data_IF_106629329538
#
_entry.id   IF_106629329538
#
_cell.length_a   1.000
_cell.length_b   1.000
_cell.length_c   1.000
_cell.angle_alpha   90.00
_cell.angle_beta   90.00
_cell.angle_gamma   90.00
#
_symmetry.space_group_name_H-M   'P 1'
#
loop_
_entity.id
_entity.type
_entity.pdbx_description
1 polymer ?
#
# COMPACT_ATOMS: atom_id res chain seq x y z
N UNK A 1 -9.13 28.32 4.33
CA UNK A 1 -8.83 26.87 4.25
C UNK A 1 -8.33 26.06 3.01
N UNK A 2 -7.36 25.54 3.92
CA UNK A 2 -6.84 24.91 3.02
C UNK A 2 -7.64 23.48 2.23
N UNK A 3 -8.34 23.37 1.11
CA UNK A 3 -8.70 22.28 0.64
C UNK A 3 -8.00 21.07 0.90
N UNK A 4 -8.23 19.89 1.16
CA UNK A 4 -7.40 18.70 1.20
C UNK A 4 -7.87 18.26 0.00
N UNK A 5 -6.28 17.96 -0.11
CA UNK A 5 -5.87 17.33 -1.67
C UNK A 5 -7.07 16.03 -1.37
N UNK A 6 -7.33 15.85 -3.26
CA UNK A 6 -8.04 14.93 -3.72
C UNK A 6 -7.66 13.20 -3.63
N UNK A 7 -6.07 13.35 -3.61
CA UNK A 7 -5.19 12.72 -4.07
C UNK A 7 -4.51 12.08 -3.22
N UNK A 8 -3.92 10.86 -3.10
CA UNK A 8 -3.26 10.32 -2.23
C UNK A 8 -2.30 9.39 -3.03
N UNK A 9 -1.18 8.83 -2.53
CA UNK A 9 -0.52 8.33 -3.49
C UNK A 9 0.11 6.82 -1.88
N UNK A 10 -0.08 5.75 -2.38
CA UNK A 10 0.57 4.21 -1.82
C UNK A 10 1.60 3.87 -2.68
N UNK A 11 1.86 2.64 -1.33
CA UNK A 11 3.18 1.46 -1.70
C UNK A 11 2.43 0.11 -1.80
N UNK A 12 2.27 -0.37 -2.56
CA UNK A 12 2.32 -2.00 -2.35
C UNK A 12 3.17 -3.10 -2.40
N UNK A 13 3.97 -3.65 -1.02
CA UNK A 13 4.59 -4.25 -0.95
C UNK A 13 4.15 -5.76 -1.26
N UNK A 14 5.09 -6.20 -1.99
CA UNK A 14 4.99 -7.63 -2.21
C UNK A 14 6.11 -8.28 -1.89
N UNK A 15 6.11 -9.73 -1.56
CA UNK A 15 6.87 -11.04 -1.55
C UNK A 15 6.65 -12.05 -2.23
N UNK A 16 7.48 -13.04 -2.61
CA UNK A 16 7.55 -14.41 -3.25
C UNK A 16 7.87 -15.69 -1.89
N UNK A 17 6.49 -16.33 -1.67
CA UNK A 17 6.81 -17.20 -0.72
C UNK A 17 5.97 -18.29 -1.34
N UNK A 18 6.71 -18.98 -1.26
CA UNK A 18 6.23 -20.81 -2.18
C UNK A 18 5.56 -20.65 -3.13
N UNK A 19 5.72 -20.00 -3.82
CA UNK A 19 5.57 -19.62 -5.68
C UNK A 19 4.36 -19.04 -5.65
N UNK A 20 3.98 -18.45 -4.38
CA UNK A 20 2.63 -17.57 -4.32
C UNK A 20 3.32 -16.35 -3.79
N UNK A 21 2.15 -15.17 -4.48
CA UNK A 21 2.40 -13.57 -4.02
C UNK A 21 1.62 -13.59 -2.73
N UNK A 22 2.51 -12.68 -1.97
CA UNK A 22 1.81 -12.07 -1.08
C UNK A 22 2.24 -10.57 -0.82
N UNK A 23 1.13 -10.17 -0.49
CA UNK A 23 0.77 -8.45 -0.39
C UNK A 23 0.35 -7.63 1.00
N UNK A 24 1.14 -6.64 1.04
CA UNK A 24 1.30 -6.20 2.85
C UNK A 24 0.33 -5.15 2.72
N UNK A 25 -0.82 -5.43 3.91
CA UNK A 25 -1.29 -4.82 3.83
C UNK A 25 -1.79 -3.88 5.06
N UNK A 26 -2.06 -2.66 5.60
CA UNK A 26 -2.39 -1.81 6.45
C UNK A 26 -3.68 -2.16 7.33
N UNK A 27 -3.81 -2.59 8.53
CA UNK A 27 -4.96 -2.22 9.48
C UNK A 27 -5.45 -0.62 9.71
N UNK A 28 -6.20 -0.02 9.71
CA UNK A 28 -6.23 1.30 10.40
C UNK A 28 -6.51 1.38 11.64
N UNK A 29 -5.49 2.03 12.40
CA UNK A 29 -5.85 2.45 14.01
C UNK A 29 -6.62 3.04 14.25
N UNK A 30 -7.11 3.04 15.60
CA UNK A 30 -8.29 3.98 16.30
C UNK A 30 -9.32 3.57 16.66
N UNK A 31 -10.00 3.71 17.30
CA UNK A 31 -11.31 3.15 18.24
C UNK A 31 -12.21 2.69 16.99
N UNK A 32 -12.67 3.18 15.98
CA UNK A 32 -13.72 3.07 15.03
C UNK A 32 -13.44 1.50 14.50
N UNK A 33 -12.07 1.21 14.29
CA UNK A 33 -11.79 -0.05 13.68
C UNK A 33 -11.06 -1.44 14.23
N UNK A 34 -10.86 -0.83 15.79
CA UNK A 34 -10.37 -2.17 16.48
C UNK A 34 -10.88 -3.39 16.16
N UNK A 35 -12.44 -3.38 16.11
CA UNK A 35 -12.80 -5.01 15.85
C UNK A 35 -13.44 -4.99 14.39
N UNK A 36 -13.07 -4.52 13.39
CA UNK A 36 -13.37 -4.09 12.08
C UNK A 36 -12.11 -5.41 11.27
N UNK A 37 -12.79 -5.85 10.58
CA UNK A 37 -11.61 -6.36 9.35
C UNK A 37 -11.85 -6.65 8.03
N UNK A 38 -12.37 -7.39 7.75
CA UNK A 38 -13.01 -7.89 6.25
C UNK A 38 -13.21 -6.43 5.46
N UNK A 39 -12.60 -5.99 4.63
CA UNK A 39 -12.67 -4.29 3.63
C UNK A 39 -12.97 -3.46 4.69
N UNK A 40 -11.52 -3.09 5.09
CA UNK A 40 -11.33 -2.06 5.80
C UNK A 40 -9.91 -1.86 6.19
N UNK A 41 -8.77 -3.15 5.53
CA UNK A 41 -7.35 -2.85 5.40
C UNK A 41 -7.64 -1.72 3.71
N UNK A 42 -6.21 -1.62 3.63
CA UNK A 42 -5.63 -0.49 2.48
C UNK A 42 -4.30 -0.40 2.93
N UNK A 43 -3.93 -0.65 1.56
CA UNK A 43 -2.75 -0.63 1.14
C UNK A 43 -2.02 1.03 1.90
N UNK A 44 -0.59 1.09 2.60
CA UNK A 44 0.39 2.20 3.39
C UNK A 44 0.06 3.75 2.03
N UNK A 45 -0.58 4.13 2.13
CA UNK A 45 -0.97 5.69 2.02
C UNK A 45 -1.34 7.03 2.76
N UNK A 46 -0.77 8.06 1.91
CA UNK A 46 -1.36 9.47 2.63
C UNK A 46 -1.49 10.26 1.53
N UNK A 47 -2.20 11.48 2.02
CA UNK A 47 -2.66 12.84 1.23
C UNK A 47 -1.34 13.27 0.65
N UNK A 48 -1.07 13.86 -0.82
CA UNK A 48 -0.08 14.13 -1.58
C UNK A 48 -0.27 16.04 -1.37
N UNK A 49 0.21 16.91 -1.59
CA UNK A 49 0.58 18.65 -1.68
C UNK A 49 0.33 18.62 -3.17
N UNK A 50 0.03 20.05 -3.88
CA UNK A 50 0.27 20.33 -4.69
C UNK A 50 1.45 20.16 -5.57
N UNK A 51 1.95 19.50 -6.64
CA UNK A 51 2.58 19.93 -7.35
C UNK A 51 3.78 18.65 -6.92
N UNK A 52 3.68 18.41 -5.52
CA UNK A 52 4.52 16.85 -5.18
C UNK A 52 4.64 15.71 -6.12
N UNK A 53 5.74 14.75 -6.48
CA UNK A 53 5.82 13.40 -6.74
C UNK A 53 5.62 12.56 -6.33
N UNK A 54 4.53 12.20 -6.71
CA UNK A 54 3.39 11.06 -5.90
C UNK A 54 4.49 10.01 -5.85
N UNK A 55 5.32 9.37 -6.28
CA UNK A 55 6.04 8.19 -5.66
C UNK A 55 6.76 8.51 -4.61
N UNK A 56 7.41 9.54 -4.52
CA UNK A 56 8.26 10.47 -3.43
C UNK A 56 7.23 10.07 -2.28
N UNK A 57 6.13 10.51 -2.24
CA UNK A 57 5.44 10.97 -0.90
C UNK A 57 4.50 9.20 -1.11
N UNK A 58 4.26 8.36 -1.81
CA UNK A 58 3.93 7.19 -1.50
C UNK A 58 5.40 6.68 -0.42
N UNK A 59 6.31 6.64 -1.10
CA UNK A 59 7.54 5.97 -0.07
C UNK A 59 7.46 6.81 1.35
N UNK A 60 7.33 8.12 1.20
CA UNK A 60 7.06 8.96 2.62
C UNK A 60 6.17 7.93 3.50
N UNK A 61 5.11 8.42 2.64
CA UNK A 61 3.75 7.61 3.75
C UNK A 61 3.93 6.42 3.62
N UNK A 62 5.01 5.02 3.31
CA UNK A 62 5.05 4.21 2.93
C UNK A 62 6.45 4.09 4.88
N UNK A 63 6.93 4.49 5.03
CA UNK A 63 7.63 4.80 6.17
C UNK A 63 6.70 5.38 7.02
N UNK A 64 6.10 6.27 7.30
CA UNK A 64 5.39 6.98 8.30
C UNK A 64 4.22 6.11 8.91
N UNK A 65 3.80 5.19 8.18
CA UNK A 65 2.83 4.46 8.69
C UNK A 65 3.06 3.08 8.92
N UNK A 66 4.07 2.32 8.18
CA UNK A 66 4.36 1.18 8.46
C UNK A 66 6.09 1.15 9.60
N UNK A 67 6.24 2.23 9.41
CA UNK A 67 8.04 2.71 10.28
C UNK A 67 8.85 1.55 9.63
N UNK A 68 8.99 1.35 8.22
CA UNK A 68 10.07 0.23 7.78
C UNK A 68 10.30 1.23 6.18
N UNK A 69 12.04 1.96 6.11
CA UNK A 69 12.45 2.35 5.15
C UNK A 69 12.45 1.52 3.95
N UNK A 70 12.34 1.15 2.88
CA UNK A 70 12.24 0.50 1.40
C UNK A 70 13.75 0.57 0.99
N UNK A 71 14.72 0.01 1.27
CA UNK A 71 16.13 -0.05 0.48
C UNK A 71 16.52 -1.14 -0.50
N UNK A 72 17.24 -0.45 -1.60
CA UNK A 72 17.33 -1.56 -2.56
C UNK A 72 16.70 -2.50 -2.86
N UNK A 73 15.62 -1.54 -3.60
CA UNK A 73 14.32 -1.68 -4.69
C UNK A 73 14.97 -1.68 -5.56
N UNK A 74 14.67 -2.93 -6.31
CA UNK A 74 15.02 -3.08 -7.59
C UNK A 74 14.14 -2.53 -8.58
N UNK A 75 12.47 -2.49 -8.85
CA UNK A 75 11.63 -2.02 -9.43
C UNK A 75 10.66 -1.14 -8.79
N UNK A 76 9.80 -0.12 -8.90
CA UNK A 76 8.47 0.84 -8.89
C UNK A 76 7.79 0.09 -9.65
N UNK A 77 6.77 -0.65 -9.90
CA UNK A 77 5.74 -1.03 -10.60
C UNK A 77 4.68 -0.13 -10.52
N UNK A 78 4.46 0.71 -11.37
CA UNK A 78 3.08 1.77 -11.33
C UNK A 78 2.29 0.36 -11.78
N UNK A 79 1.06 0.78 -11.27
CA UNK A 79 -0.43 0.32 -11.04
C UNK A 79 -1.59 1.40 -11.27
N UNK A 80 -1.26 2.76 -11.76
CA UNK A 80 -2.03 3.66 -11.87
C UNK A 80 -2.73 4.08 -10.77
N UNK A 81 -4.38 4.45 -10.93
CA UNK A 81 -4.59 4.71 -10.09
C UNK A 81 -6.52 4.07 -10.03
N UNK A 82 -6.96 4.30 -8.72
CA UNK A 82 -8.36 4.21 -8.43
C UNK A 82 -8.78 5.20 -7.83
N UNK A 83 -10.19 5.47 -7.67
CA UNK A 83 -11.23 6.17 -7.51
C UNK A 83 -12.18 5.31 -5.94
N UNK A 84 -12.04 5.90 -4.79
CA UNK A 84 -12.32 5.78 -3.52
C UNK A 84 -13.64 6.25 -3.75
N UNK A 85 -14.66 5.48 -2.95
CA UNK A 85 -15.95 6.20 -2.63
C UNK A 85 -15.62 7.52 -1.78
N UNK A 86 -16.72 8.54 -2.67
CA UNK A 86 -16.22 9.75 -1.95
C UNK A 86 -15.69 11.00 -3.23
N UNK A 87 -15.23 10.26 -4.14
CA UNK A 87 -14.10 10.67 -4.88
C UNK A 87 -12.78 10.66 -4.84
N UNK A 88 -12.33 10.43 -4.03
CA UNK A 88 -11.13 10.31 -3.62
C UNK A 88 -10.50 9.74 -4.68
N UNK A 89 -8.97 9.99 -5.12
CA UNK A 89 -8.12 9.39 -5.97
C UNK A 89 -6.59 8.61 -4.92
N UNK A 90 -6.27 6.99 -5.68
CA UNK A 90 -5.53 7.07 -4.99
C UNK A 90 -4.55 6.24 -6.00
N UNK A 91 -3.50 7.04 -6.64
CA UNK A 91 -2.38 5.93 -7.31
C UNK A 91 -1.42 5.35 -6.45
N UNK A 92 -0.82 4.51 -6.41
CA UNK A 92 -0.12 3.15 -6.22
C UNK A 92 1.22 2.65 -6.94
N UNK A 93 2.28 2.11 -6.75
CA UNK A 93 3.25 1.35 -7.35
C UNK A 93 3.44 0.27 -6.20
N UNK A 94 3.88 -0.59 -6.80
CA UNK A 94 4.24 -2.23 -6.15
C UNK A 94 5.78 -2.19 -5.89
N UNK A 95 6.58 -2.75 -4.80
CA UNK A 95 7.68 -3.38 -5.02
C UNK A 95 8.11 -4.68 -4.38
N UNK A 96 8.38 -4.97 -4.92
CA UNK A 96 9.10 -6.57 -4.33
C UNK A 96 10.38 -6.20 -3.00
N UNK A 97 9.79 -6.77 -1.61
CA UNK A 97 10.44 -6.92 -0.59
C UNK A 97 9.70 -7.62 0.50
N UNK A 98 10.38 -7.46 1.76
CA UNK A 98 9.83 -8.30 2.74
C UNK A 98 10.44 -7.42 4.42
N UNK A 99 9.76 -7.53 5.07
CA UNK A 99 10.02 -7.16 6.39
C UNK A 99 11.15 -7.91 7.54
N UNK A 100 11.94 -7.14 8.23
CA UNK A 100 12.85 -7.93 9.10
C UNK A 100 11.65 -8.78 10.20
N UNK A 101 12.30 -10.14 10.41
CA UNK A 101 11.43 -10.76 11.47
C UNK A 101 12.43 -10.59 13.02
N UNK A 102 11.62 -10.57 14.02
CA UNK A 102 10.67 -10.33 13.96
C UNK A 102 10.68 -8.78 13.84
N UNK A 103 8.88 -8.06 13.37
CA UNK A 103 8.58 -6.97 12.81
C UNK A 103 7.69 -6.35 13.93
N UNK A 104 7.44 -5.06 13.95
CA UNK A 104 6.89 -4.07 14.98
C UNK A 104 6.18 -3.00 14.26
N UNK A 105 4.83 -2.74 14.07
CA UNK A 105 4.55 -1.57 12.70
C UNK A 105 4.80 -0.36 13.91
N UNK A 106 5.00 0.76 13.35
CA UNK A 106 5.48 1.95 14.00
C UNK A 106 5.02 2.52 12.91
N UNK A 107 3.43 3.53 13.50
CA UNK A 107 3.02 4.15 12.49
C UNK A 107 2.90 5.99 13.89
N UNK A 108 3.10 6.82 12.87
CA UNK A 108 2.60 8.02 12.87
C UNK A 108 0.91 8.21 13.63
N UNK A 109 0.77 9.09 14.65
CA UNK A 109 -0.16 9.03 15.65
C UNK A 109 -1.07 9.97 14.73
N UNK A 110 -2.51 9.87 15.40
CA UNK A 110 -3.25 11.00 14.71
C UNK A 110 -4.09 11.37 16.38
N UNK A 111 -4.94 12.59 16.61
CA UNK A 111 -5.34 13.39 17.50
C UNK A 111 -7.10 12.78 17.15
N UNK A 112 -7.84 12.27 17.95
CA UNK A 112 -9.33 12.16 17.93
C UNK A 112 -9.59 12.53 19.29
N UNK A 113 -11.22 12.97 19.02
CA UNK A 113 -12.02 13.31 20.10
C UNK A 113 -12.33 12.37 20.72
N UNK A 114 -12.21 11.90 21.43
CA UNK A 114 -12.79 10.35 22.65
C UNK A 114 -12.78 10.12 23.79
N UNK A 115 -14.09 10.02 24.52
CA UNK A 115 -14.84 9.07 23.45
C UNK A 115 -15.87 10.77 22.87
N UNK A 116 -16.87 10.34 22.05
CA UNK A 116 -17.10 11.40 20.58
C UNK A 116 -17.91 12.50 22.32
N UNK A 117 -17.94 13.87 21.67
CA UNK A 117 -18.56 14.48 22.68
C UNK A 117 -18.17 14.79 23.81
N UNK A 118 -16.71 14.00 24.29
CA UNK A 118 -16.35 14.17 25.71
C UNK A 118 -15.82 15.50 25.63
N UNK A 119 -15.29 16.13 24.95
CA UNK A 119 -13.98 17.62 24.68
C UNK A 119 -12.45 16.87 24.98
N UNK A 120 -12.28 15.54 25.39
CA UNK A 120 -11.63 14.81 25.81
C UNK A 120 -11.00 13.90 23.81
N UNK A 121 -9.41 14.33 24.72
CA UNK A 121 -8.87 14.07 23.08
C UNK A 121 -7.58 13.05 23.32
N UNK A 122 -7.65 12.04 22.40
CA UNK A 122 -6.24 10.92 22.75
C UNK A 122 -5.65 11.07 20.86
N UNK A 123 -4.40 10.63 20.93
CA UNK A 123 -3.80 10.03 20.46
C UNK A 123 -3.75 8.59 20.17
N UNK A 124 -4.01 7.93 18.96
CA UNK A 124 -3.98 6.95 17.88
C UNK A 124 -3.26 6.66 17.05
N UNK A 125 -2.96 4.92 16.95
CA UNK A 125 -1.70 5.19 15.14
C UNK A 125 -2.83 5.41 14.54
N UNK A 126 -2.60 5.83 13.27
CA UNK A 126 -2.65 5.43 12.11
C UNK A 126 -2.81 4.58 11.56
N UNK A 127 -2.17 3.44 11.44
CA UNK A 127 -2.12 1.94 11.11
C UNK A 127 -2.04 1.41 12.59
N UNK A 128 -2.44 0.68 13.35
CA UNK A 128 -2.30 -0.19 14.21
C UNK A 128 -1.11 -1.66 13.85
N UNK A 129 -1.50 -2.10 12.93
CA UNK A 129 -0.83 -3.39 12.68
C UNK A 129 -0.48 -3.80 10.77
N UNK A 130 0.25 -4.15 10.80
CA UNK A 130 0.65 -4.44 9.18
C UNK A 130 0.85 -6.30 9.27
N UNK A 131 0.28 -6.74 7.80
CA UNK A 131 0.28 -8.39 7.83
C UNK A 131 0.33 -8.40 6.36
N UNK A 132 0.96 -9.30 6.08
CA UNK A 132 1.12 -10.13 4.32
C UNK A 132 -0.18 -10.79 4.51
N UNK A 133 -0.51 -10.57 3.62
CA UNK A 133 -2.06 -11.91 2.56
C UNK A 133 -1.88 -12.54 1.41
N UNK A 134 -2.29 -13.65 1.38
CA UNK A 134 -2.27 -14.38 -0.51
C UNK A 134 -3.02 -13.05 -1.03
N UNK A 135 -2.53 -13.37 -2.09
CA UNK A 135 -4.06 -12.58 -3.23
C UNK A 135 -5.27 -13.10 -3.26
N UNK A 136 -5.72 -14.16 -2.81
CA UNK A 136 -6.90 -14.33 -2.22
C UNK A 136 -7.79 -14.03 -1.01
N UNK A 137 -7.05 -14.11 0.03
CA UNK A 137 -7.61 -13.22 1.04
C UNK A 137 -7.44 -11.98 1.04
N UNK A 138 -6.24 -11.04 0.27
CA UNK A 138 -6.16 -9.78 -0.08
C UNK A 138 -7.07 -8.93 -0.36
N UNK A 139 -7.89 -9.94 -1.33
CA UNK A 139 -9.24 -9.58 -1.90
C UNK A 139 -9.93 -9.09 -1.01
N UNK A 140 -10.56 -10.30 0.24
CA UNK A 140 -11.49 -10.04 1.10
C UNK A 140 -10.97 -9.12 2.32
N UNK A 141 -9.79 -9.17 2.58
CA UNK A 141 -9.55 -7.35 3.36
C UNK A 141 -9.30 -6.19 3.27
N UNK A 142 -9.04 -5.97 2.16
CA UNK A 142 -8.64 -4.27 1.74
C UNK A 142 -10.35 -3.99 1.28
N UNK A 143 -10.22 -2.90 1.49
CA UNK A 143 -11.04 -1.69 0.59
C UNK A 143 -11.53 -1.77 -0.98
N UNK A 144 -13.16 -2.50 -1.26
CA UNK A 144 -13.35 -2.39 -2.61
C UNK A 144 -12.51 -2.02 -3.36
N UNK A 145 -12.48 -1.06 -3.41
CA UNK A 145 -11.94 0.50 -4.47
C UNK A 145 -10.86 0.11 -4.50
N UNK A 146 -10.26 -0.49 -3.77
CA UNK A 146 -8.49 -1.06 -4.08
C UNK A 146 -8.22 -2.54 -4.58
N UNK A 147 -8.97 -3.38 -4.34
CA UNK A 147 -8.87 -4.68 -4.96
C UNK A 147 -8.25 -4.52 -6.54
N UNK A 148 -8.59 -3.63 -7.44
CA UNK A 148 -7.99 -3.65 -8.58
C UNK A 148 -6.61 -3.02 -9.06
N UNK A 149 -5.98 -3.15 -7.56
CA UNK A 149 -4.31 -2.82 -7.59
C UNK A 149 -3.69 -3.96 -7.61
N UNK A 150 -4.89 -5.22 -6.89
CA UNK A 150 -4.24 -6.77 -6.71
C UNK A 150 -4.64 -7.31 -7.82
N UNK A 151 -5.11 -7.15 -8.96
CA UNK A 151 -5.29 -7.97 -10.10
C UNK A 151 -4.25 -7.29 -11.38
N UNK A 152 -4.37 -5.23 -10.80
CA UNK A 152 -3.03 -4.92 -11.99
C UNK A 152 -1.44 -5.33 -11.59
N UNK A 153 -1.52 -5.64 -10.45
CA UNK A 153 -0.07 -6.39 -9.79
C UNK A 153 0.20 -7.95 -10.72
N UNK A 154 -0.77 -8.63 -10.65
CA UNK A 154 -0.62 -9.53 -11.09
C UNK A 154 -0.71 -9.86 -12.31
N UNK A 155 -1.09 -8.95 -13.12
CA UNK A 155 -0.95 -8.51 -14.97
C UNK A 155 0.56 -8.09 -14.84
N UNK A 156 1.03 -7.12 -14.49
CA UNK A 156 2.78 -6.70 -14.18
C UNK A 156 3.40 -7.57 -14.37
N UNK A 157 2.87 -8.15 -13.12
CA UNK A 157 4.45 -9.92 -12.68
C UNK A 157 4.01 -10.86 -13.95
N UNK A 158 2.89 -11.13 -14.44
CA UNK A 158 3.08 -12.20 -15.74
C UNK A 158 3.24 -11.21 -16.84
N UNK A 159 3.26 -10.54 -17.25
CA UNK A 159 3.90 -9.91 -18.62
C UNK A 159 5.24 -9.99 -18.26
N UNK A 160 6.23 -9.69 -17.40
CA UNK A 160 7.03 -10.11 -17.03
C UNK A 160 8.38 -11.03 -17.29
N UNK A 161 7.16 -12.21 -16.49
CA UNK A 161 7.58 -13.70 -16.90
C UNK A 161 8.02 -14.15 -18.45
N UNK A 162 6.43 -13.75 -19.30
CA UNK A 162 6.86 -13.82 -20.74
C UNK A 162 8.02 -13.09 -21.22
N UNK A 163 8.64 -11.84 -20.81
CA UNK A 163 9.64 -11.18 -21.35
C UNK A 163 11.23 -12.00 -21.46
N UNK A 164 11.42 -12.21 -19.90
CA UNK A 164 12.52 -12.84 -19.34
C UNK A 164 12.50 -14.53 -20.40
N UNK A 165 11.30 -15.02 -20.75
CA UNK A 165 11.07 -16.52 -21.37
C UNK A 165 11.65 -15.78 -23.35
N UNK A 166 11.47 -15.10 -23.82
CA UNK A 166 12.13 -14.46 -25.00
C UNK A 166 13.55 -15.26 -25.22
N UNK A 167 14.04 -15.82 -26.02
CA UNK A 167 15.84 -16.37 -26.60
C UNK A 167 16.22 -14.99 -27.16
N UNK A 168 16.54 -14.69 -26.46
CA UNK A 168 17.85 -13.41 -27.29
C UNK A 168 18.21 -13.86 -28.61
N UNK A 169 17.98 -12.95 -29.72
CA UNK A 169 18.57 -13.22 -31.18
C UNK A 169 20.05 -13.29 -31.05
N UNK A 170 20.45 -14.51 -31.61
CA UNK A 170 21.68 -14.27 -31.45
C UNK A 170 22.28 -13.09 -32.77
N UNK A 171 23.38 -12.44 -32.62
CA UNK A 171 23.42 -11.73 -33.61
C UNK A 171 23.67 -12.08 -34.86
N UNK A 172 23.50 -11.67 -36.09
CA UNK A 172 24.25 -12.41 -37.43
C UNK A 172 25.17 -12.47 -37.66
N UNK A 173 26.41 -13.08 -37.73
CA UNK A 173 27.80 -12.71 -38.31
C UNK A 173 27.51 -12.38 -39.21
N UNK A 174 27.76 -11.90 -40.22
CA UNK A 174 28.53 -11.36 -41.86
C UNK A 174 29.66 -12.05 -42.19
#
# INVERSE_FOLDING_TARGET
>A
MPTRSRISAGLLMFRRKNDEIEVLLAHPGGPFFVRKDDGVWTIPKGETAPGEDLLTRAKIEFEEEVGFRPENVQQWIELGWIQQKGGKIVHAWAFEGNLPEPFECKSNLFELEWPPRSGKYQEFPEVDRVCFFSEEIAKRKLKSRQVPFLDRLRVALTDRNTDSTRPRASPRVD
#
